data_IF_763146421562
#
_entry.id   IF_763146421562
#
_cell.length_a   1.000
_cell.length_b   1.000
_cell.length_c   1.000
_cell.angle_alpha   90.00
_cell.angle_beta   90.00
_cell.angle_gamma   90.00
#
_symmetry.space_group_name_H-M   'P 1'
#
loop_
_entity.id
_entity.type
_entity.pdbx_description
1 polymer ?
#
# COMPACT_ATOMS: atom_id res chain seq x y z
N UNK A 1 8.85 40.81 -14.91
CA UNK A 1 7.65 41.56 -14.37
C UNK A 1 6.95 41.56 -13.04
N UNK A 2 6.64 42.72 -12.37
CA UNK A 2 6.47 43.07 -11.07
C UNK A 2 6.03 42.99 -10.17
N UNK A 3 4.88 41.62 -10.63
CA UNK A 3 4.10 40.08 -9.92
C UNK A 3 4.87 39.19 -9.48
N UNK A 4 5.49 39.62 -8.57
CA UNK A 4 6.47 38.99 -7.74
C UNK A 4 6.30 38.11 -6.71
N UNK A 5 5.20 37.84 -6.20
CA UNK A 5 5.23 37.56 -4.94
C UNK A 5 2.80 36.94 -5.23
N UNK A 6 3.11 35.80 -5.25
CA UNK A 6 1.34 35.64 -4.92
C UNK A 6 0.63 36.07 -3.95
N UNK A 7 1.27 35.98 -2.31
CA UNK A 7 0.77 36.68 -1.69
C UNK A 7 0.33 37.76 -1.86
N UNK A 8 1.12 38.93 -2.35
CA UNK A 8 1.14 40.31 -2.56
C UNK A 8 -0.15 40.71 -3.46
N UNK A 9 -0.16 39.76 -4.86
CA UNK A 9 -0.91 39.79 -5.63
C UNK A 9 -2.55 39.12 -4.77
N UNK A 10 -2.75 37.91 -4.70
CA UNK A 10 -4.17 38.11 -3.69
C UNK A 10 -4.19 39.07 -2.51
N UNK A 11 -3.44 39.77 -2.03
CA UNK A 11 -3.97 40.99 -1.27
C UNK A 11 -4.63 42.04 -2.16
N UNK A 12 -4.04 42.77 -3.40
CA UNK A 12 -4.01 43.58 -3.76
C UNK A 12 -5.41 43.39 -4.93
N UNK A 13 -5.72 41.86 -5.12
CA UNK A 13 -7.07 41.97 -5.81
C UNK A 13 -8.38 41.68 -4.85
N UNK A 14 -7.89 40.92 -3.91
CA UNK A 14 -8.75 41.19 -2.36
C UNK A 14 -9.43 42.55 -2.11
N UNK A 15 -8.36 43.53 -2.35
CA UNK A 15 -8.52 45.18 -1.87
C UNK A 15 -9.34 45.47 -3.01
N UNK A 16 -9.06 45.56 -4.18
CA UNK A 16 -9.65 45.64 -5.47
C UNK A 16 -11.21 45.24 -5.35
N UNK A 17 -11.93 43.82 -5.53
CA UNK A 17 -12.85 43.36 -4.99
C UNK A 17 -13.85 44.20 -3.79
N UNK A 18 -13.21 44.35 -2.65
CA UNK A 18 -13.60 44.92 -1.49
C UNK A 18 -14.05 46.37 -1.79
N UNK A 19 -12.78 46.85 -2.24
CA UNK A 19 -12.98 48.61 -2.66
C UNK A 19 -15.00 47.97 -4.21
N UNK A 20 -14.52 47.40 -4.74
CA UNK A 20 -15.36 48.04 -5.81
C UNK A 20 -16.69 47.58 -4.91
N UNK A 21 -16.93 46.08 -4.39
CA UNK A 21 -18.47 45.87 -3.96
C UNK A 21 -18.80 46.91 -2.84
N UNK A 22 -17.89 47.39 -2.29
CA UNK A 22 -18.31 48.47 -1.13
C UNK A 22 -19.06 49.51 -2.08
N UNK A 23 -18.11 50.71 -2.80
CA UNK A 23 -19.04 51.46 -4.18
C UNK A 23 -20.04 51.28 -4.22
N UNK A 24 -20.74 50.16 -4.59
CA UNK A 24 -21.84 49.21 -5.59
C UNK A 24 -22.54 49.07 -4.05
N UNK A 25 -22.40 48.57 -3.08
CA UNK A 25 -23.17 47.77 -2.11
C UNK A 25 -23.45 49.14 -1.12
N UNK A 26 -22.38 49.72 -0.85
CA UNK A 26 -22.55 50.62 0.71
C UNK A 26 -21.72 50.26 1.60
N UNK A 27 -21.30 48.59 1.74
CA UNK A 27 -20.96 47.97 3.01
C UNK A 27 -19.99 47.30 2.47
N UNK A 28 -18.40 46.89 3.06
CA UNK A 28 -17.42 46.49 3.08
C UNK A 28 -17.62 44.54 3.42
N UNK A 29 -17.57 44.33 2.55
CA UNK A 29 -17.76 42.41 2.93
C UNK A 29 -16.84 42.30 3.74
N UNK A 30 -17.35 40.79 4.64
CA UNK A 30 -16.32 40.21 5.24
C UNK A 30 -15.15 39.06 4.52
N UNK A 31 -13.91 38.75 4.59
CA UNK A 31 -13.41 37.88 3.95
C UNK A 31 -13.02 36.77 5.38
N UNK A 32 -13.76 35.59 4.78
CA UNK A 32 -13.00 34.57 5.66
C UNK A 32 -12.08 33.07 5.22
N UNK A 33 -10.87 33.00 5.54
CA UNK A 33 -10.10 32.11 4.17
C UNK A 33 -10.72 30.65 4.81
N UNK A 34 -10.73 30.10 5.55
CA UNK A 34 -11.25 28.53 5.72
C UNK A 34 -13.33 28.44 4.86
N UNK A 35 -14.43 29.00 5.28
CA UNK A 35 -15.41 29.01 4.75
C UNK A 35 -15.88 29.93 4.17
N UNK A 36 -15.05 30.45 2.71
CA UNK A 36 -15.74 31.77 2.25
C UNK A 36 -17.11 31.25 1.45
N UNK A 37 -17.73 32.38 1.64
CA UNK A 37 -19.51 32.41 0.48
C UNK A 37 -18.85 32.04 -0.98
N UNK A 38 -17.89 32.74 -1.24
CA UNK A 38 -17.25 33.37 -2.81
C UNK A 38 -15.96 32.95 -2.75
N UNK A 39 -15.44 32.35 -3.51
CA UNK A 39 -13.74 32.00 -3.78
C UNK A 39 -13.16 32.28 -5.00
N UNK A 40 -11.97 33.12 -5.15
CA UNK A 40 -11.60 33.76 -6.50
C UNK A 40 -10.69 33.11 -6.52
N UNK A 41 -10.29 31.92 -7.48
CA UNK A 41 -8.85 31.95 -8.11
C UNK A 41 -8.24 32.68 -9.24
N UNK A 42 -7.15 33.54 -8.98
CA UNK A 42 -6.24 34.48 -9.71
C UNK A 42 -5.04 33.53 -10.32
N UNK A 43 -4.78 33.52 -11.53
CA UNK A 43 -3.64 33.26 -12.72
C UNK A 43 -3.50 34.16 -13.12
N UNK A 44 -2.16 34.57 -12.92
CA UNK A 44 -1.30 35.35 -13.44
C UNK A 44 0.02 34.43 -14.36
N UNK A 45 0.04 34.73 -15.52
CA UNK A 45 1.30 34.40 -16.56
C UNK A 45 1.81 35.32 -17.06
N UNK A 46 2.36 35.12 -18.36
CA UNK A 46 3.11 35.73 -19.65
C UNK A 46 2.03 36.37 -20.70
N UNK A 47 0.89 35.98 -20.72
CA UNK A 47 -0.61 36.26 -21.39
C UNK A 47 -1.08 37.20 -19.88
N UNK A 48 -1.08 37.57 -19.31
CA UNK A 48 -1.54 38.88 -18.35
C UNK A 48 -2.17 37.77 -17.29
N UNK A 49 -3.31 38.29 -16.28
CA UNK A 49 -4.05 37.79 -15.27
C UNK A 49 -5.34 37.63 -15.54
N UNK A 50 -6.10 36.31 -15.04
CA UNK A 50 -7.48 35.94 -15.08
C UNK A 50 -7.93 36.11 -13.73
N UNK A 51 -8.64 36.25 -13.82
CA UNK A 51 -9.56 35.94 -12.61
C UNK A 51 -11.20 35.07 -12.39
N UNK A 52 -10.94 33.86 -11.99
CA UNK A 52 -12.16 32.81 -11.83
C UNK A 52 -12.86 33.11 -10.85
N UNK A 53 -14.35 32.73 -10.66
CA UNK A 53 -15.15 32.21 -9.44
C UNK A 53 -15.09 30.82 -9.21
N UNK A 54 -14.86 30.74 -8.30
CA UNK A 54 -14.97 29.04 -7.74
C UNK A 54 -16.59 28.53 -7.62
N UNK A 55 -17.11 28.02 -8.53
CA UNK A 55 -18.39 27.39 -8.80
C UNK A 55 -18.33 25.77 -7.52
N UNK A 56 -17.19 25.25 -7.48
CA UNK A 56 -17.24 24.06 -6.60
C UNK A 56 -17.08 24.18 -5.27
N UNK A 57 -16.15 25.06 -4.77
CA UNK A 57 -15.90 25.33 -3.21
C UNK A 57 -14.97 24.50 -2.88
N UNK A 58 -15.54 23.48 -2.19
CA UNK A 58 -14.70 22.05 -1.88
C UNK A 58 -13.67 21.46 -2.87
N UNK A 59 -12.70 20.66 -2.57
CA UNK A 59 -12.56 20.17 -4.47
C UNK A 59 -13.46 19.27 -4.64
N UNK A 60 -13.76 19.18 -6.20
CA UNK A 60 -14.47 18.18 -6.22
C UNK A 60 -14.29 16.53 -6.17
N UNK A 61 -13.05 16.29 -5.92
CA UNK A 61 -12.82 14.63 -5.43
C UNK A 61 -13.26 14.50 -3.98
N UNK A 62 -13.69 15.64 -3.01
CA UNK A 62 -14.03 15.30 -1.91
C UNK A 62 -15.73 15.53 -1.90
N UNK A 63 -15.88 14.05 -2.57
CA UNK A 63 -17.49 13.51 -2.64
C UNK A 63 -18.44 14.12 -1.26
N UNK A 64 -18.11 13.74 -0.27
CA UNK A 64 -18.77 14.20 0.87
C UNK A 64 -18.60 12.51 1.62
N UNK A 65 -18.28 11.58 1.28
CA UNK A 65 -18.93 9.63 1.78
C UNK A 65 -17.83 9.61 2.16
N UNK A 66 -16.13 10.22 2.09
CA UNK A 66 -15.17 9.39 2.77
C UNK A 66 -15.16 9.99 3.94
N UNK A 67 -15.05 9.16 5.12
CA UNK A 67 -14.44 10.01 6.40
C UNK A 67 -13.32 9.44 7.17
N UNK A 68 -12.69 8.16 6.47
CA UNK A 68 -11.32 7.68 6.95
C UNK A 68 -10.58 7.35 6.04
N UNK A 69 -8.92 7.76 6.51
CA UNK A 69 -8.04 7.22 5.24
C UNK A 69 -7.12 6.87 5.98
N UNK A 70 -6.49 5.91 5.11
CA UNK A 70 -5.12 5.03 5.23
C UNK A 70 -4.46 5.43 4.65
N UNK A 71 -2.78 4.93 4.54
CA UNK A 71 -1.72 5.72 4.31
C UNK A 71 -1.53 5.75 2.82
N UNK A 72 -0.72 6.53 2.09
CA UNK A 72 -0.77 6.58 0.87
C UNK A 72 -2.14 6.34 -0.11
N UNK A 73 -3.30 6.96 0.33
CA UNK A 73 -4.81 6.78 -0.54
C UNK A 73 -5.09 7.51 -2.40
N UNK A 74 -5.19 6.16 -2.67
CA UNK A 74 -5.88 7.26 -4.39
C UNK A 74 -6.70 7.99 -4.07
N UNK A 75 -6.98 9.18 -4.79
CA UNK A 75 -7.87 10.28 -4.72
C UNK A 75 -9.25 10.02 -5.82
N UNK A 76 -10.60 10.16 -5.30
CA UNK A 76 -11.51 9.81 -5.75
C UNK A 76 -11.72 10.00 -7.12
N UNK A 77 -11.25 11.48 -7.56
CA UNK A 77 -11.04 11.58 -8.73
C UNK A 77 -10.23 10.90 -10.02
N UNK A 78 -8.99 10.21 -8.92
CA UNK A 78 -8.05 9.51 -9.69
C UNK A 78 -8.69 8.44 -10.04
N UNK A 79 -9.42 7.40 -8.79
CA UNK A 79 -10.06 6.10 -8.93
C UNK A 79 -11.14 5.97 -10.20
N UNK A 80 -11.77 6.95 -10.16
CA UNK A 80 -12.58 7.51 -10.96
C UNK A 80 -12.25 7.63 -12.36
N UNK A 81 -11.38 8.62 -12.39
CA UNK A 81 -10.58 8.34 -13.64
C UNK A 81 -9.81 6.97 -14.53
N UNK A 82 -9.26 6.15 -13.42
CA UNK A 82 -8.82 4.82 -13.85
C UNK A 82 -9.78 4.02 -14.15
N UNK A 83 -11.16 3.68 -13.33
CA UNK A 83 -12.12 3.15 -13.86
C UNK A 83 -12.47 3.08 -15.00
N UNK A 84 -12.71 4.59 -15.48
CA UNK A 84 -13.64 4.66 -17.13
C UNK A 84 -12.03 4.41 -17.89
N UNK A 85 -10.77 4.74 -17.29
CA UNK A 85 -9.95 3.97 -18.63
C UNK A 85 -9.98 2.58 -18.80
N UNK A 86 -9.82 1.51 -17.64
CA UNK A 86 -10.67 0.23 -17.70
C UNK A 86 -11.62 0.21 -18.54
N UNK A 87 -12.56 1.00 -18.98
CA UNK A 87 -13.84 0.63 -19.59
C UNK A 87 -15.17 0.43 -18.61
N UNK A 88 -14.55 0.74 -17.16
CA UNK A 88 -15.26 -0.07 -15.79
C UNK A 88 -17.29 0.60 -16.60
N UNK A 89 -17.74 1.61 -16.83
CA UNK A 89 -19.13 1.29 -16.64
C UNK A 89 -19.77 0.60 -17.84
N UNK A 90 -18.78 0.25 -19.17
CA UNK A 90 -19.56 -0.54 -20.13
C UNK A 90 -19.48 -1.98 -19.37
N UNK A 91 -18.17 -2.29 -19.09
CA UNK A 91 -18.25 -3.74 -18.28
C UNK A 91 -19.40 -3.95 -16.96
N UNK A 92 -19.80 -3.00 -16.29
CA UNK A 92 -20.92 -3.17 -15.38
C UNK A 92 -22.28 -3.45 -15.78
N UNK A 93 -22.44 -2.60 -17.01
CA UNK A 93 -23.72 -2.43 -17.62
C UNK A 93 -23.71 -3.89 -18.14
N UNK A 94 -22.78 -5.00 -18.36
CA UNK A 94 -22.50 -5.89 -19.01
C UNK A 94 -22.79 -7.50 -17.99
N UNK A 95 -22.75 -7.10 -16.86
CA UNK A 95 -22.70 -7.42 -15.32
C UNK A 95 -21.38 -8.14 -15.23
N UNK A 96 -20.21 -7.41 -15.74
CA UNK A 96 -19.06 -8.03 -15.23
C UNK A 96 -19.19 -7.28 -13.04
N UNK A 97 -18.35 -8.29 -12.80
CA UNK A 97 -17.97 -7.71 -11.32
C UNK A 97 -16.66 -6.54 -10.77
N UNK A 98 -16.40 -6.24 -10.10
CA UNK A 98 -15.28 -5.04 -9.91
C UNK A 98 -14.62 -5.80 -9.03
N UNK A 99 -13.59 -5.95 -8.82
CA UNK A 99 -12.63 -6.27 -7.78
C UNK A 99 -11.34 -5.95 -7.16
N UNK A 100 -11.30 -5.76 -5.98
CA UNK A 100 -10.19 -4.80 -5.25
C UNK A 100 -9.39 -5.62 -4.49
N UNK A 101 -8.27 -6.65 -5.13
CA UNK A 101 -7.76 -7.92 -3.86
C UNK A 101 -6.65 -7.20 -2.79
N UNK A 102 -6.61 -5.58 -2.98
CA UNK A 102 -5.85 -4.63 -2.00
C UNK A 102 -6.47 -3.33 -1.81
N UNK A 103 -7.37 -3.63 -1.30
CA UNK A 103 -8.64 -2.41 -1.44
C UNK A 103 -8.17 -1.29 -0.55
N UNK A 104 -7.36 -1.38 0.42
CA UNK A 104 -6.81 0.01 1.43
C UNK A 104 -8.26 0.30 2.26
N UNK A 105 -8.36 1.91 2.01
CA UNK A 105 -9.73 2.43 2.29
C UNK A 105 -10.79 2.08 1.46
N UNK A 106 -11.13 1.19 0.68
CA UNK A 106 -11.93 1.12 -0.40
C UNK A 106 -12.92 2.50 -1.50
N UNK A 107 -11.77 3.10 -1.89
CA UNK A 107 -11.83 4.07 -2.76
C UNK A 107 -12.18 3.86 -4.30
N UNK A 108 -11.70 2.53 -4.96
CA UNK A 108 -11.86 1.89 -6.13
C UNK A 108 -13.57 1.46 -6.09
N UNK A 109 -13.74 0.59 -4.93
CA UNK A 109 -15.00 0.06 -4.88
C UNK A 109 -15.59 1.64 -4.44
N UNK A 110 -15.85 2.40 -3.63
CA UNK A 110 -16.52 3.01 -3.98
C UNK A 110 -16.80 4.07 -4.97
N UNK A 111 -16.17 4.24 -5.54
CA UNK A 111 -16.20 4.64 -6.99
C UNK A 111 -16.79 4.25 -8.01
N UNK A 112 -16.10 2.57 -8.47
CA UNK A 112 -17.03 1.91 -9.20
C UNK A 112 -18.57 1.56 -8.76
N UNK A 113 -18.73 1.48 -7.48
CA UNK A 113 -20.51 1.37 -7.20
C UNK A 113 -21.15 2.59 -7.28
N UNK A 114 -20.58 3.95 -7.20
CA UNK A 114 -21.48 5.39 -7.36
C UNK A 114 -21.37 4.84 -9.40
N UNK A 115 -20.68 4.58 -10.08
CA UNK A 115 -20.31 4.60 -11.26
C UNK A 115 -21.95 3.77 -12.04
N UNK A 116 -21.58 2.41 -11.39
CA UNK A 116 -22.29 0.84 -11.28
C UNK A 116 -23.90 1.41 -10.70
N UNK A 117 -23.88 2.61 -9.58
CA UNK A 117 -25.69 3.24 -9.55
C UNK A 117 -25.81 4.46 -10.25
N UNK A 118 -25.31 4.41 -11.22
CA UNK A 118 -25.34 5.89 -11.73
C UNK A 118 -25.57 7.15 -11.15
N UNK A 119 -24.58 6.93 -9.44
CA UNK A 119 -24.75 8.14 -8.70
C UNK A 119 -24.38 9.18 -9.35
N UNK A 120 -24.61 10.24 -9.45
CA UNK A 120 -23.56 11.62 -9.93
C UNK A 120 -22.41 11.86 -8.63
N UNK A 121 -21.40 12.16 -9.03
CA UNK A 121 -20.16 12.19 -7.65
C UNK A 121 -20.81 13.73 -6.78
N UNK A 122 -21.68 14.13 -7.43
CA UNK A 122 -21.92 15.75 -6.35
C UNK A 122 -23.27 15.73 -5.72
N UNK A 123 -24.09 14.49 -5.78
CA UNK A 123 -25.30 13.88 -4.92
C UNK A 123 -25.15 14.40 -3.41
N UNK A 124 -24.06 13.99 -2.81
CA UNK A 124 -23.90 13.45 -1.23
C UNK A 124 -22.74 14.78 -0.96
N UNK A 125 -22.53 15.83 -1.73
CA UNK A 125 -21.42 17.20 -1.24
C UNK A 125 -22.25 17.51 -0.64
N UNK A 126 -22.16 18.83 0.68
CA UNK A 126 -22.48 19.56 1.70
C UNK A 126 -23.13 20.99 1.03
N UNK A 127 -22.31 20.93 -0.29
CA UNK A 127 -22.37 22.21 -1.27
C UNK A 127 -21.78 22.49 -2.16
N UNK A 128 -21.53 23.97 -2.68
CA UNK A 128 -20.84 24.07 -3.85
C UNK A 128 -20.45 25.72 -3.96
N UNK A 129 -19.71 25.91 -4.12
CA UNK A 129 -18.93 27.59 -4.16
C UNK A 129 -19.83 28.36 -4.87
N UNK A 130 -20.82 27.90 -5.86
CA UNK A 130 -21.85 28.26 -6.33
C UNK A 130 -22.75 28.82 -5.57
N UNK A 131 -23.43 28.32 -4.28
CA UNK A 131 -24.91 27.95 -3.71
C UNK A 131 -24.63 29.32 -3.27
N UNK A 132 -23.83 30.54 -2.75
CA UNK A 132 -23.88 31.83 -2.29
C UNK A 132 -23.50 32.73 -3.75
N UNK A 133 -23.48 32.08 -5.12
CA UNK A 133 -23.06 33.60 -5.86
C UNK A 133 -24.94 33.95 -6.61
N UNK A 134 -24.74 35.33 -6.62
CA UNK A 134 -26.13 36.17 -6.72
C UNK A 134 -26.40 35.27 -8.44
N UNK A 135 -26.00 34.96 -9.37
CA UNK A 135 -26.22 34.19 -10.57
C UNK A 135 -26.83 32.47 -10.10
N UNK A 136 -26.77 31.90 -9.44
CA UNK A 136 -27.39 31.01 -9.25
C UNK A 136 -28.44 30.86 -9.17
N UNK A 137 -29.51 29.88 -9.94
CA UNK A 137 -31.17 29.91 -9.81
C UNK A 137 -31.22 28.66 -9.39
N UNK A 138 -32.07 28.70 -7.88
CA UNK A 138 -31.97 27.65 -7.24
C UNK A 138 -33.58 26.53 -7.84
N UNK A 139 -33.71 27.02 -8.57
CA UNK A 139 -34.90 26.30 -9.19
C UNK A 139 -34.11 25.25 -10.33
N UNK A 140 -33.20 25.83 -10.96
CA UNK A 140 -32.35 24.85 -12.18
C UNK A 140 -31.63 23.48 -11.58
N UNK A 141 -31.25 24.47 -10.44
CA UNK A 141 -30.36 23.03 -9.62
C UNK A 141 -30.99 22.09 -8.97
N UNK A 142 -31.95 22.59 -8.34
CA UNK A 142 -33.04 21.51 -7.89
C UNK A 142 -33.51 20.35 -8.94
N UNK A 143 -33.44 20.94 -10.41
CA UNK A 143 -34.22 20.55 -11.17
C UNK A 143 -33.15 19.00 -11.98
N UNK A 144 -31.64 19.38 -12.02
CA UNK A 144 -30.54 18.75 -12.18
C UNK A 144 -30.47 17.67 -10.82
N UNK A 145 -30.57 17.95 -9.86
CA UNK A 145 -30.65 17.32 -8.37
C UNK A 145 -31.49 15.84 -8.93
N UNK A 146 -32.56 16.21 -9.03
CA UNK A 146 -33.95 15.74 -8.90
C UNK A 146 -33.71 14.59 -10.42
N UNK A 147 -32.86 14.88 -11.45
CA UNK A 147 -32.28 14.14 -12.65
C UNK A 147 -31.46 13.23 -12.23
N UNK A 148 -30.70 13.82 -11.24
CA UNK A 148 -29.45 12.88 -10.32
C UNK A 148 -30.00 11.82 -10.30
N UNK A 149 -30.86 11.88 -8.71
CA UNK A 149 -31.29 10.99 -8.13
C UNK A 149 -32.45 10.23 -8.85
N UNK A 150 -33.15 10.42 -9.69
CA UNK A 150 -33.94 8.87 -10.48
C UNK A 150 -32.77 8.94 -11.48
N UNK A 151 -32.28 9.09 -11.69
CA UNK A 151 -30.79 8.05 -12.24
C UNK A 151 -30.59 6.85 -11.50
N UNK A 152 -30.48 7.83 -10.54
CA UNK A 152 -29.57 6.80 -8.89
C UNK A 152 -30.21 5.51 -9.06
N UNK A 153 -31.91 6.13 -8.64
CA UNK A 153 -32.79 5.02 -8.35
C UNK A 153 -33.46 3.96 -9.82
N UNK A 154 -32.97 4.57 -11.08
CA UNK A 154 -33.37 3.34 -12.13
C UNK A 154 -32.03 2.57 -11.93
N UNK A 155 -31.33 2.54 -11.62
CA UNK A 155 -29.83 1.54 -11.92
C UNK A 155 -29.71 0.60 -10.46
N UNK A 156 -30.61 0.99 -9.40
CA UNK A 156 -30.33 -0.13 -8.32
C UNK A 156 -30.45 -1.66 -8.41
N UNK A 157 -31.36 -2.20 -9.60
CA UNK A 157 -31.90 -3.59 -9.66
C UNK A 157 -30.57 -4.06 -10.26
N UNK A 158 -29.39 -3.13 -11.16
CA UNK A 158 -28.84 -3.71 -11.67
C UNK A 158 -27.19 -3.70 -11.15
N UNK A 159 -27.53 -3.71 -9.68
CA UNK A 159 -25.73 -3.82 -9.12
C UNK A 159 -24.92 -5.19 -9.50
N UNK A 160 -24.09 -5.27 -10.53
CA UNK A 160 -22.97 -6.17 -10.66
C UNK A 160 -22.45 -6.59 -9.24
N UNK A 161 -21.51 -7.52 -9.00
CA UNK A 161 -20.79 -7.95 -7.56
C UNK A 161 -19.65 -7.06 -7.78
N UNK A 162 -19.54 -6.33 -6.02
CA UNK A 162 -18.48 -5.77 -6.28
C UNK A 162 -17.50 -6.27 -4.99
N UNK A 163 -16.28 -6.60 -4.71
CA UNK A 163 -15.70 -6.94 -3.69
C UNK A 163 -14.08 -6.31 -3.62
N UNK A 164 -13.75 -6.48 -2.07
CA UNK A 164 -12.83 -5.49 -1.80
C UNK A 164 -12.08 -6.71 -0.69
N UNK A 165 -10.70 -6.94 -1.03
CA UNK A 165 -10.06 -7.60 -0.04
C UNK A 165 -8.35 -6.59 0.53
N UNK A 166 -8.34 -6.94 1.71
CA UNK A 166 -7.19 -6.46 1.73
C UNK A 166 -7.07 -6.98 2.88
N UNK A 167 -5.12 -7.34 3.56
CA UNK A 167 -4.70 -8.16 4.51
C UNK A 167 -4.17 -7.18 5.63
N UNK A 168 -4.64 -6.07 5.55
CA UNK A 168 -4.81 -5.07 7.08
C UNK A 168 -6.30 -5.09 7.41
N UNK A 169 -6.61 -5.79 8.72
CA UNK A 169 -7.73 -5.22 9.32
C UNK A 169 -8.28 -3.69 9.57
N UNK A 170 -6.92 -2.99 10.11
CA UNK A 170 -7.74 -2.00 10.04
C UNK A 170 -7.96 -0.93 8.92
N UNK A 171 -7.53 -1.09 8.07
CA UNK A 171 -8.13 -0.74 6.40
C UNK A 171 -8.91 -1.64 5.88
N UNK A 172 -9.26 -3.11 6.35
CA UNK A 172 -10.66 -3.35 6.15
C UNK A 172 -11.46 -2.69 7.20
N UNK A 173 -11.05 -2.65 8.36
CA UNK A 173 -12.34 -1.56 9.27
C UNK A 173 -13.02 -0.42 8.77
N UNK A 174 -11.01 0.55 8.00
CA UNK A 174 -11.61 1.87 7.43
C UNK A 174 -12.33 1.78 5.92
N UNK A 175 -12.43 0.60 4.76
CA UNK A 175 -13.41 0.64 4.19
C UNK A 175 -14.93 0.21 4.18
N UNK A 176 -14.93 -0.45 5.48
CA UNK A 176 -16.49 -0.70 5.98
C UNK A 176 -16.97 0.75 6.15
N UNK A 177 -15.93 1.60 7.54
CA UNK A 177 -16.79 2.45 7.71
C UNK A 177 -17.19 3.61 6.36
N UNK A 178 -16.67 3.82 5.52
CA UNK A 178 -16.43 4.31 4.31
C UNK A 178 -17.55 3.95 3.87
N UNK A 179 -17.66 2.84 3.14
CA UNK A 179 -18.52 2.52 2.70
C UNK A 179 -20.11 2.44 3.30
N UNK A 180 -20.41 2.39 4.88
CA UNK A 180 -21.46 2.85 5.28
C UNK A 180 -22.10 3.90 5.32
N UNK A 181 -20.47 5.16 5.41
CA UNK A 181 -20.79 6.67 5.28
C UNK A 181 -21.23 7.00 3.97
N UNK A 182 -21.20 6.54 3.06
CA UNK A 182 -21.43 6.23 1.31
C UNK A 182 -23.06 5.60 1.44
N UNK A 183 -23.81 5.01 1.87
CA UNK A 183 -24.90 4.22 1.62
C UNK A 183 -24.30 2.92 0.78
N UNK A 184 -23.59 2.49 0.69
CA UNK A 184 -22.61 0.83 -0.11
C UNK A 184 -22.68 0.12 0.23
N UNK A 185 -23.10 -0.21 1.81
CA UNK A 185 -22.52 -1.15 2.55
C UNK A 185 -23.71 -2.85 1.77
N UNK A 186 -24.65 -2.89 1.97
CA UNK A 186 -25.84 -3.48 1.09
C UNK A 186 -24.64 -3.74 0.35
N UNK A 187 -24.04 -3.63 -0.89
CA UNK A 187 -23.88 -3.53 -2.24
C UNK A 187 -22.21 -3.99 -2.44
N UNK A 188 -21.55 -3.68 -1.67
CA UNK A 188 -19.99 -3.82 -1.40
C UNK A 188 -19.86 -4.76 -0.95
N UNK A 189 -18.91 -5.78 -0.33
CA UNK A 189 -18.88 -6.70 0.02
C UNK A 189 -16.82 -6.15 0.07
N UNK A 190 -16.73 -6.38 1.82
CA UNK A 190 -15.14 -6.49 2.15
C UNK A 190 -15.07 -7.07 3.14
N UNK A 191 -13.53 -7.96 2.83
CA UNK A 191 -13.51 -9.30 3.18
C UNK A 191 -11.85 -9.40 3.93
N UNK A 192 -11.56 -9.67 4.71
CA UNK A 192 -9.91 -9.71 5.19
C UNK A 192 -9.50 -10.78 4.88
N UNK A 193 -8.69 -10.74 3.71
CA UNK A 193 -7.98 -12.04 3.23
C UNK A 193 -6.67 -11.31 2.02
N UNK A 194 -5.75 -11.94 2.80
CA UNK A 194 -4.24 -11.39 1.58
C UNK A 194 -4.20 -12.28 0.50
N UNK A 195 -3.56 -11.71 -0.11
CA UNK A 195 -3.39 -12.07 -1.96
C UNK A 195 -2.84 -13.27 -1.76
N UNK A 196 -1.82 -13.58 -0.92
CA UNK A 196 -1.52 -15.03 -0.97
C UNK A 196 -2.61 -16.10 -0.42
N UNK A 197 -3.46 -15.66 0.12
CA UNK A 197 -4.95 -16.98 0.14
C UNK A 197 -6.06 -16.54 -0.88
N UNK A 198 -6.04 -15.77 -1.41
CA UNK A 198 -6.88 -15.28 -2.25
C UNK A 198 -6.69 -16.60 -3.77
N UNK A 199 -7.08 -16.84 -4.40
CA UNK A 199 -7.81 -18.02 -4.98
C UNK A 199 -9.39 -17.96 -5.55
N UNK A 200 -9.55 -18.60 -7.03
CA UNK A 200 -10.53 -18.75 -8.12
C UNK A 200 -12.07 -18.24 -6.77
N UNK A 201 -12.10 -19.84 -6.04
CA UNK A 201 -13.51 -19.45 -5.32
C UNK A 201 -13.48 -18.63 -4.41
N UNK A 202 -12.93 -17.75 -3.57
CA UNK A 202 -13.03 -16.69 -3.38
C UNK A 202 -13.55 -15.47 -3.93
N UNK A 203 -13.19 -15.43 -5.16
CA UNK A 203 -13.91 -14.73 -6.52
C UNK A 203 -15.37 -14.49 -7.12
N UNK A 204 -16.13 -13.58 -7.61
CA UNK A 204 -17.25 -13.79 -8.31
C UNK A 204 -17.24 -14.63 -9.64
N UNK A 205 -18.12 -15.62 -9.75
CA UNK A 205 -18.03 -17.04 -11.12
C UNK A 205 -18.08 -16.49 -12.28
N UNK A 206 -18.90 -15.38 -12.99
CA UNK A 206 -18.60 -14.36 -14.02
C UNK A 206 -17.53 -13.50 -13.90
N UNK A 207 -17.36 -13.32 -15.72
CA UNK A 207 -15.96 -12.26 -15.85
C UNK A 207 -15.92 -11.00 -14.88
N UNK A 208 -14.94 -10.35 -15.01
CA UNK A 208 -14.49 -9.25 -14.10
C UNK A 208 -13.53 -8.14 -14.43
N UNK A 209 -13.82 -7.20 -14.00
CA UNK A 209 -12.54 -6.50 -13.70
C UNK A 209 -11.83 -6.28 -12.23
N UNK A 210 -10.59 -6.76 -12.45
CA UNK A 210 -10.03 -6.81 -11.10
C UNK A 210 -9.14 -4.86 -11.27
N UNK A 211 -9.37 -4.09 -10.35
CA UNK A 211 -8.13 -2.69 -10.17
C UNK A 211 -7.72 -2.81 -9.05
N UNK A 212 -6.69 -2.44 -8.65
CA UNK A 212 -5.88 -2.50 -7.67
C UNK A 212 -4.77 -1.36 -7.71
N UNK A 213 -4.85 -0.83 -6.66
CA UNK A 213 -3.58 0.07 -6.28
C UNK A 213 -2.35 -0.53 -5.07
N UNK A 214 -1.76 -1.52 -5.15
CA UNK A 214 -0.76 -1.87 -4.26
C UNK A 214 0.35 -1.51 -3.86
N UNK A 215 0.95 -1.18 -2.64
CA UNK A 215 2.22 -0.92 -1.86
C UNK A 215 3.11 -0.83 -3.14
N UNK A 216 3.35 0.74 -3.26
CA UNK A 216 4.75 0.62 -4.38
C UNK A 216 5.65 1.34 -3.53
N UNK A 217 7.12 1.81 -3.49
CA UNK A 217 8.20 2.28 -2.46
C UNK A 217 9.72 2.21 -3.24
N UNK A 218 10.30 3.14 -2.99
CA UNK A 218 11.68 3.18 -3.52
C UNK A 218 12.70 2.38 -2.29
N UNK A 219 12.27 1.67 -1.26
CA UNK A 219 13.43 1.28 -0.81
C UNK A 219 13.88 0.01 -0.74
N UNK A 220 15.35 -0.19 -1.07
CA UNK A 220 15.72 -1.67 -1.74
C UNK A 220 14.73 -2.67 -0.66
N UNK A 221 14.86 -2.70 0.46
CA UNK A 221 14.44 -4.34 1.61
C UNK A 221 12.71 -4.30 0.94
N UNK A 222 11.87 -3.31 1.26
CA UNK A 222 10.75 -3.05 0.97
C UNK A 222 10.33 -4.12 -0.79
N UNK A 223 11.59 -3.52 -1.77
CA UNK A 223 11.19 -4.01 -3.12
C UNK A 223 11.18 -5.13 -3.27
N UNK A 224 11.94 -6.27 -2.69
CA UNK A 224 11.57 -7.44 -2.67
C UNK A 224 10.38 -8.39 -2.49
N UNK A 225 10.06 -7.77 -1.35
CA UNK A 225 9.18 -8.20 -0.54
C UNK A 225 7.40 -8.25 -1.24
N UNK A 226 7.36 -6.60 -2.03
CA UNK A 226 6.77 -6.08 -3.19
C UNK A 226 6.44 -7.07 -4.24
N UNK A 227 8.17 -7.38 -4.79
CA UNK A 227 8.13 -8.46 -6.29
C UNK A 227 7.68 -9.66 -5.81
N UNK A 228 7.40 -10.06 -4.81
CA UNK A 228 7.05 -11.16 -4.73
C UNK A 228 5.31 -11.36 -4.47
N UNK A 229 4.63 -10.03 -3.85
CA UNK A 229 3.74 -10.06 -3.55
C UNK A 229 2.72 -9.90 -5.21
N UNK A 230 3.43 -8.68 -6.17
CA UNK A 230 2.98 -8.73 -7.55
C UNK A 230 3.23 -10.07 -8.02
N UNK A 231 4.07 -11.00 -7.98
CA UNK A 231 3.76 -11.98 -8.16
C UNK A 231 2.95 -12.99 -8.00
N UNK A 232 2.41 -13.15 -6.53
CA UNK A 232 1.36 -13.64 -6.05
C UNK A 232 -0.03 -12.75 -6.83
N UNK A 233 -0.09 -11.66 -7.16
CA UNK A 233 -1.08 -11.09 -8.06
C UNK A 233 -1.18 -11.93 -9.47
N UNK A 234 -0.53 -11.75 -10.35
CA UNK A 234 -0.01 -12.49 -11.66
C UNK A 234 -0.30 -13.85 -11.40
N UNK A 235 0.14 -14.38 -10.07
CA UNK A 235 -0.28 -16.02 -9.74
C UNK A 235 -2.46 -16.46 -10.17
N UNK A 236 -2.53 -15.15 -8.91
CA UNK A 236 -4.30 -15.05 -9.18
C UNK A 236 -4.71 -15.12 -10.35
N UNK A 237 -4.25 -13.99 -11.31
CA UNK A 237 -4.99 -13.91 -12.66
C UNK A 237 -4.44 -14.87 -13.62
N UNK A 238 -3.66 -16.09 -13.38
CA UNK A 238 -3.90 -16.99 -14.21
C UNK A 238 -5.14 -18.03 -14.04
N UNK A 239 -6.14 -17.68 -13.03
CA UNK A 239 -7.41 -18.33 -12.66
C UNK A 239 -8.16 -17.80 -13.47
N UNK A 240 -8.23 -16.21 -14.06
CA UNK A 240 -9.02 -15.56 -14.16
C UNK A 240 -9.20 -15.39 -15.58
N UNK A 241 -9.04 -16.59 -16.40
CA UNK A 241 -8.97 -16.51 -17.90
C UNK A 241 -10.59 -15.57 -18.41
N UNK A 242 -10.35 -14.59 -19.28
CA UNK A 242 -11.16 -13.88 -19.72
C UNK A 242 -11.85 -12.57 -18.64
N UNK A 243 -11.31 -12.80 -17.87
CA UNK A 243 -10.61 -11.37 -17.09
C UNK A 243 -10.29 -10.15 -17.18
N UNK A 244 -10.49 -8.71 -17.11
CA UNK A 244 -9.90 -7.60 -17.28
C UNK A 244 -8.81 -7.72 -15.71
N UNK A 245 -7.59 -6.65 -16.10
CA UNK A 245 -6.74 -6.29 -14.79
C UNK A 245 -6.22 -4.69 -14.94
N UNK A 246 -6.02 -4.21 -14.11
CA UNK A 246 -5.73 -2.71 -13.43
C UNK A 246 -5.12 -2.71 -12.64
N UNK A 247 -3.55 -2.02 -12.73
CA UNK A 247 -2.68 -1.69 -12.16
C UNK A 247 -2.25 -0.57 -11.79
N UNK A 248 -2.02 -0.33 -10.33
CA UNK A 248 -1.28 0.97 -9.80
C UNK A 248 0.25 0.78 -9.36
N UNK A 249 1.18 1.29 -10.09
CA UNK A 249 2.63 1.46 -9.24
C UNK A 249 3.19 2.71 -9.64
N UNK A 250 4.33 3.04 -8.94
CA UNK A 250 5.41 4.20 -9.59
C UNK A 250 6.47 3.12 -10.33
N UNK A 251 6.53 1.61 -9.60
CA UNK A 251 7.97 0.86 -10.42
C UNK A 251 7.61 0.01 -11.09
N UNK A 252 8.08 0.15 -12.44
CA UNK A 252 7.77 -0.58 -13.74
C UNK A 252 8.11 -2.28 -13.61
N UNK A 253 9.27 -2.10 -13.07
CA UNK A 253 9.72 -3.81 -12.84
C UNK A 253 8.53 -4.27 -11.66
N UNK A 254 8.00 -3.95 -11.02
CA UNK A 254 6.87 -4.21 -9.95
C UNK A 254 5.62 -5.15 -10.74
N UNK A 255 5.51 -4.16 -12.14
CA UNK A 255 3.99 -4.36 -12.90
C UNK A 255 4.92 -5.50 -13.84
N UNK A 256 5.88 -5.80 -14.05
CA UNK A 256 6.88 -6.65 -14.92
C UNK A 256 7.02 -8.12 -13.79
N UNK A 257 7.23 -7.74 -12.52
CA UNK A 257 7.26 -9.02 -11.99
C UNK A 257 5.48 -10.11 -11.67
N UNK A 258 4.46 -8.97 -12.68
CA UNK A 258 2.90 -10.26 -12.21
C UNK A 258 3.29 -11.58 -13.22
N UNK A 259 4.53 -10.93 -14.11
CA UNK A 259 4.43 -12.39 -15.49
C UNK A 259 3.40 -12.03 -16.73
N UNK A 260 2.57 -10.80 -16.41
CA UNK A 260 1.65 -10.60 -17.51
C UNK A 260 2.52 -9.57 -18.45
N UNK A 261 1.80 -9.49 -19.80
CA UNK A 261 2.13 -8.09 -20.64
C UNK A 261 1.07 -7.50 -20.74
N UNK A 262 1.42 -6.31 -20.47
CA UNK A 262 0.20 -5.10 -20.33
C UNK A 262 -0.28 -4.81 -21.57
N UNK A 263 -1.60 -4.83 -22.05
CA UNK A 263 -2.22 -4.43 -22.91
C UNK A 263 -2.38 -2.73 -23.31
N UNK A 264 -2.33 -2.28 -22.28
CA UNK A 264 -2.03 -0.46 -22.34
C UNK A 264 -1.76 -0.56 -21.22
N UNK A 265 -0.73 0.82 -21.19
CA UNK A 265 -0.04 1.77 -19.87
C UNK A 265 -0.45 3.40 -20.23
N UNK A 266 -0.81 3.84 -19.22
CA UNK A 266 -0.98 5.25 -18.94
C UNK A 266 0.09 5.69 -17.77
N UNK A 267 0.95 6.94 -18.04
CA UNK A 267 1.41 8.05 -17.41
C UNK A 267 0.66 8.76 -16.79
N UNK A 268 0.61 9.09 -15.06
CA UNK A 268 -0.06 9.91 -14.53
C UNK A 268 0.60 9.96 -13.25
N UNK A 269 0.33 11.00 -12.15
CA UNK A 269 0.75 11.38 -10.80
C UNK A 269 -0.36 10.95 -10.18
N UNK A 270 0.21 10.36 -9.06
CA UNK A 270 -0.54 9.89 -8.03
C UNK A 270 0.37 11.13 -6.49
N UNK A 271 -0.42 12.20 -6.39
CA UNK A 271 -0.12 13.19 -5.48
C UNK A 271 1.55 13.88 -6.36
N UNK A 272 2.53 13.91 -5.52
CA UNK A 272 3.40 13.96 -6.54
C UNK A 272 4.44 12.95 -6.73
N UNK A 273 3.87 11.71 -7.01
CA UNK A 273 4.25 10.59 -7.34
C UNK A 273 4.12 10.64 -8.59
N UNK A 274 4.87 10.36 -9.55
CA UNK A 274 4.88 9.54 -10.38
C UNK A 274 4.38 8.48 -10.96
N UNK A 275 3.98 7.70 -11.41
CA UNK A 275 3.23 6.50 -11.48
C UNK A 275 2.54 6.25 -13.17
N UNK A 276 2.53 5.01 -13.15
CA UNK A 276 1.76 4.24 -14.25
C UNK A 276 0.92 3.01 -13.82
N UNK A 277 -0.55 3.41 -14.61
CA UNK A 277 -1.30 2.86 -14.80
C UNK A 277 -1.56 1.51 -15.25
N UNK A 278 -1.23 0.10 -15.32
CA UNK A 278 -0.83 -1.12 -16.49
C UNK A 278 -2.50 -1.27 -16.80
N UNK A 279 -2.67 -2.18 -17.51
CA UNK A 279 -4.13 -2.63 -18.10
C UNK A 279 -3.89 -3.57 -18.08
N UNK A 280 -4.46 -5.06 -18.39
CA UNK A 280 -3.93 -6.13 -19.05
C UNK A 280 -5.07 -7.26 -19.17
N UNK A 281 -5.57 -7.26 -20.30
CA UNK A 281 -6.60 -8.84 -20.88
C UNK A 281 -5.93 -10.02 -20.72
N UNK A 282 -6.73 -10.65 -19.26
CA UNK A 282 -6.22 -11.89 -18.93
C UNK A 282 -6.16 -12.83 -19.77
N UNK A 283 -5.95 -13.17 -20.56
CA UNK A 283 -5.72 -14.21 -21.48
C UNK A 283 -4.03 -15.23 -21.10
N UNK A 284 -4.56 -16.93 -21.71
CA UNK A 284 -3.24 -17.26 -21.17
C UNK A 284 -2.10 -17.01 -22.09
N UNK A 285 -2.05 -16.55 -23.51
CA UNK A 285 -1.44 -15.93 -24.50
C UNK A 285 -0.41 -14.54 -23.71
N UNK A 286 -1.21 -13.87 -23.05
CA UNK A 286 -0.23 -13.11 -22.25
C UNK A 286 0.44 -13.27 -20.72
N UNK A 287 0.53 -14.50 -20.30
CA UNK A 287 1.17 -14.84 -19.34
C UNK A 287 2.73 -15.10 -19.65
N UNK A 288 3.58 -14.45 -19.49
CA UNK A 288 5.21 -14.86 -19.48
C UNK A 288 5.75 -15.49 -18.31
N UNK A 289 4.95 -15.22 -17.25
CA UNK A 289 6.03 -15.61 -15.68
C UNK A 289 6.79 -16.94 -15.93
N UNK A 290 6.02 -18.30 -16.44
CA UNK A 290 6.28 -19.30 -16.24
C UNK A 290 7.16 -19.78 -17.57
N UNK A 291 7.80 -18.57 -18.51
CA UNK A 291 8.64 -18.84 -19.42
C UNK A 291 10.11 -18.68 -19.38
N UNK A 292 10.31 -17.46 -17.77
CA UNK A 292 11.61 -17.03 -17.56
C UNK A 292 12.70 -18.31 -17.04
N UNK A 293 13.46 -18.84 -17.88
CA UNK A 293 14.18 -20.16 -17.23
C UNK A 293 15.43 -19.10 -16.07
N UNK A 294 15.44 -18.29 -16.10
CA UNK A 294 16.53 -18.10 -14.60
C UNK A 294 15.32 -18.33 -13.47
N UNK A 295 14.42 -17.71 -13.45
CA UNK A 295 13.21 -18.20 -12.49
C UNK A 295 12.68 -19.63 -12.28
N UNK A 296 12.61 -20.22 -13.56
CA UNK A 296 12.42 -21.97 -13.24
C UNK A 296 13.55 -22.47 -12.75
N UNK A 297 14.87 -22.13 -12.78
CA UNK A 297 16.10 -22.75 -12.39
C UNK A 297 15.99 -22.33 -10.73
N UNK A 298 16.13 -20.79 -10.10
CA UNK A 298 15.40 -20.53 -9.36
C UNK A 298 14.74 -21.43 -8.21
N UNK A 299 14.01 -21.81 -9.03
CA UNK A 299 12.40 -22.53 -7.74
C UNK A 299 12.87 -24.01 -7.90
N UNK A 300 13.83 -24.29 -9.09
CA UNK A 300 14.14 -25.69 -8.99
C UNK A 300 15.21 -25.66 -7.81
N UNK A 301 15.91 -24.59 -7.58
CA UNK A 301 16.89 -24.80 -6.16
C UNK A 301 16.35 -24.72 -5.23
N UNK A 302 15.00 -24.02 -5.26
CA UNK A 302 14.07 -23.62 -4.09
C UNK A 302 13.38 -25.13 -3.58
N UNK A 303 13.38 -25.67 -4.58
CA UNK A 303 12.68 -27.09 -3.46
C UNK A 303 14.32 -27.76 -2.66
N UNK A 304 15.27 -27.70 -2.78
CA UNK A 304 16.17 -28.37 -1.84
C UNK A 304 15.99 -27.03 -0.50
N UNK A 305 15.52 -26.00 -0.75
CA UNK A 305 15.32 -25.02 0.11
C UNK A 305 14.91 -25.53 1.17
N UNK A 306 13.50 -25.76 0.33
CA UNK A 306 12.25 -25.77 1.19
C UNK A 306 12.42 -27.35 1.80
N UNK A 307 12.88 -28.09 1.72
CA UNK A 307 13.00 -29.50 2.27
C UNK A 307 14.03 -29.39 3.62
N UNK A 308 15.56 -28.60 3.28
CA UNK A 308 16.35 -28.03 4.44
C UNK A 308 15.57 -27.53 5.23
N UNK A 309 14.76 -26.26 4.96
CA UNK A 309 14.05 -25.70 5.88
C UNK A 309 13.20 -26.57 7.15
N UNK A 310 12.33 -27.20 6.34
CA UNK A 310 11.22 -28.62 7.18
C UNK A 310 12.18 -29.07 8.07
N UNK A 311 13.19 -29.67 7.43
CA UNK A 311 14.12 -30.42 8.55
C UNK A 311 14.75 -29.49 9.50
N UNK A 312 15.14 -28.59 9.49
CA UNK A 312 15.80 -27.69 10.30
C UNK A 312 14.87 -27.20 11.30
N UNK A 313 13.58 -26.74 10.92
CA UNK A 313 12.27 -26.38 12.15
C UNK A 313 12.15 -27.68 12.97
N UNK A 314 11.69 -29.12 12.52
CA UNK A 314 11.73 -30.51 13.22
C UNK A 314 12.46 -30.48 13.96
N UNK A 315 13.88 -30.12 13.59
CA UNK A 315 14.92 -30.56 14.73
C UNK A 315 15.24 -29.50 15.57
N UNK A 316 15.05 -28.16 15.44
CA UNK A 316 15.00 -27.03 16.44
C UNK A 316 13.64 -26.99 17.22
N UNK A 317 12.60 -27.32 16.98
CA UNK A 317 11.12 -27.54 17.40
C UNK A 317 11.10 -27.81 19.08
N UNK A 318 11.48 -28.72 19.12
CA UNK A 318 11.98 -29.42 20.89
C UNK A 318 12.89 -28.54 21.29
N UNK A 319 13.99 -28.17 20.83
CA UNK A 319 15.01 -27.13 21.74
C UNK A 319 14.34 -25.82 21.91
N UNK A 320 13.48 -24.92 20.72
CA UNK A 320 13.03 -23.78 21.84
C UNK A 320 11.84 -23.70 22.41
N UNK A 321 11.46 -25.06 22.69
CA UNK A 321 10.61 -25.22 23.47
C UNK A 321 11.08 -25.40 25.07
N UNK A 322 12.11 -25.90 24.89
CA UNK A 322 12.96 -26.16 26.58
C UNK A 322 13.71 -25.00 26.93
N UNK A 323 14.22 -24.82 25.72
CA UNK A 323 15.08 -23.10 26.38
C UNK A 323 14.27 -22.07 26.57
N UNK A 324 12.66 -22.19 26.29
CA UNK A 324 12.04 -20.88 26.21
C UNK A 324 12.42 -19.65 25.42
N UNK A 325 11.91 -20.30 24.41
CA UNK A 325 12.80 -18.30 23.39
C UNK A 325 12.09 -18.54 22.02
N UNK A 326 12.24 -17.38 21.50
CA UNK A 326 11.23 -16.92 20.33
C UNK A 326 11.41 -16.38 19.37
N UNK A 327 13.22 -16.22 19.67
CA UNK A 327 14.15 -15.41 18.64
C UNK A 327 15.27 -16.77 18.43
N UNK A 328 15.21 -17.13 16.93
CA UNK A 328 16.41 -17.99 16.61
C UNK A 328 16.38 -18.37 15.17
N UNK A 329 17.66 -18.91 14.75
CA UNK A 329 18.27 -19.07 13.80
C UNK A 329 18.11 -20.29 13.47
N UNK A 330 16.71 -20.31 12.17
CA UNK A 330 16.68 -21.69 11.51
C UNK A 330 17.56 -22.17 10.41
N UNK A 331 18.03 -21.08 9.42
CA UNK A 331 19.06 -21.37 8.42
C UNK A 331 20.45 -20.34 8.40
N UNK A 332 21.53 -20.98 7.92
CA UNK A 332 22.65 -20.18 8.17
C UNK A 332 23.47 -21.27 7.11
N UNK A 333 23.67 -20.55 5.71
CA UNK A 333 24.12 -20.56 3.97
C UNK A 333 24.78 -22.21 4.63
N UNK A 334 23.00 -23.10 4.61
CA UNK A 334 23.26 -24.49 4.65
C UNK A 334 23.13 -25.10 3.28
N UNK A 335 23.20 -24.05 1.76
CA UNK A 335 22.76 -24.73 0.62
C UNK A 335 23.68 -23.56 -0.13
N UNK A 336 25.06 -24.00 -0.79
CA UNK A 336 25.28 -22.88 -1.47
C UNK A 336 24.77 -21.71 -2.50
N UNK A 337 23.75 -22.22 -3.25
CA UNK A 337 22.77 -21.55 -4.15
C UNK A 337 21.94 -20.29 -3.11
N UNK A 338 22.00 -20.93 -2.09
CA UNK A 338 20.89 -19.69 -0.96
C UNK A 338 22.28 -19.36 0.58
N UNK A 339 23.38 -18.43 -0.28
CA UNK A 339 23.83 -17.68 0.55
C UNK A 339 23.27 -16.80 1.41
N UNK A 340 22.35 -17.01 2.54
CA UNK A 340 21.71 -16.27 3.35
C UNK A 340 21.68 -16.69 4.60
N UNK A 341 21.42 -15.97 6.26
CA UNK A 341 21.09 -16.63 7.42
C UNK A 341 19.34 -16.05 7.45
N UNK A 342 18.48 -17.12 7.70
CA UNK A 342 17.28 -16.58 8.24
C UNK A 342 17.15 -16.85 9.95
N UNK A 343 16.84 -15.40 10.67
CA UNK A 343 16.23 -15.36 12.04
C UNK A 343 14.88 -15.29 12.21
N UNK A 344 14.14 -16.36 12.93
CA UNK A 344 12.89 -16.50 13.79
C UNK A 344 12.65 -15.07 14.77
N UNK A 345 11.94 -14.25 14.57
CA UNK A 345 11.70 -13.63 16.16
C UNK A 345 10.22 -13.26 16.79
N UNK A 346 9.47 -14.30 17.08
CA UNK A 346 7.99 -14.83 17.31
C UNK A 346 7.35 -15.27 15.67
N UNK A 347 6.38 -14.34 15.38
CA UNK A 347 5.88 -14.51 13.53
C UNK A 347 7.07 -14.03 12.81
N UNK A 348 7.64 -13.09 12.61
CA UNK A 348 8.63 -12.48 11.77
C UNK A 348 9.75 -13.49 11.81
N UNK A 349 9.91 -13.24 10.04
CA UNK A 349 11.20 -13.87 9.36
C UNK A 349 12.38 -12.68 9.21
N UNK A 350 13.43 -12.66 9.53
CA UNK A 350 14.24 -11.50 9.42
C UNK A 350 15.72 -12.42 8.42
N UNK A 351 15.80 -12.75 6.64
CA UNK A 351 16.47 -12.82 6.43
C UNK A 351 17.73 -12.17 6.16
N UNK A 352 19.09 -12.41 5.73
CA UNK A 352 20.45 -11.56 5.18
C UNK A 352 20.99 -12.17 4.35
N UNK A 353 20.89 -11.33 3.12
CA UNK A 353 21.26 -11.96 2.33
C UNK A 353 23.23 -11.61 2.21
N UNK A 354 23.99 -12.65 2.13
CA UNK A 354 25.20 -12.73 1.75
C UNK A 354 25.45 -12.27 0.43
N UNK A 355 26.90 -11.30 -0.16
CA UNK A 355 27.12 -11.54 -1.24
C UNK A 355 27.37 -12.99 -1.88
N UNK A 356 26.63 -13.48 -3.18
CA UNK A 356 26.73 -14.45 -3.78
C UNK A 356 28.54 -14.36 -4.44
N UNK A 357 28.57 -15.83 -4.68
CA UNK A 357 29.81 -16.16 -4.92
C UNK A 357 30.15 -15.70 -6.37
N UNK A 358 31.52 -15.40 -6.47
CA UNK A 358 32.42 -14.92 -7.37
C UNK A 358 31.95 -15.23 -8.98
N UNK A 359 31.44 -15.38 -9.97
CA UNK A 359 30.54 -15.29 -11.48
C UNK A 359 29.33 -16.07 -11.58
N UNK A 360 28.11 -15.88 -10.35
CA UNK A 360 26.94 -15.94 -10.23
C UNK A 360 26.42 -15.17 -10.81
N UNK A 361 25.86 -15.09 -11.97
CA UNK A 361 24.85 -13.81 -12.57
C UNK A 361 23.85 -13.43 -11.32
N UNK A 362 23.77 -11.89 -11.47
CA UNK A 362 22.86 -11.15 -10.45
C UNK A 362 21.50 -11.32 -10.70
N UNK A 363 20.82 -11.93 -12.17
CA UNK A 363 19.87 -12.18 -12.54
C UNK A 363 18.89 -13.24 -11.53
N UNK A 364 19.89 -14.14 -11.54
CA UNK A 364 19.66 -15.69 -11.16
C UNK A 364 20.18 -15.15 -9.40
N UNK A 365 20.77 -14.70 -8.55
CA UNK A 365 21.21 -14.48 -7.64
C UNK A 365 19.60 -13.79 -6.94
N UNK A 366 19.03 -12.44 -7.56
CA UNK A 366 18.03 -11.81 -7.28
C UNK A 366 16.71 -13.11 -7.55
N UNK A 367 16.66 -13.62 -8.37
CA UNK A 367 15.46 -14.80 -8.76
C UNK A 367 15.51 -16.23 -7.55
N UNK A 368 16.80 -16.59 -6.98
CA UNK A 368 17.05 -16.79 -5.66
C UNK A 368 16.81 -16.31 -4.26
N UNK A 369 16.89 -15.46 -4.22
CA UNK A 369 16.28 -14.43 -3.31
C UNK A 369 14.68 -14.45 -2.83
N UNK A 370 14.06 -14.03 -3.88
CA UNK A 370 12.43 -13.90 -4.44
C UNK A 370 12.13 -15.24 -3.97
N UNK A 371 12.77 -16.13 -4.84
CA UNK A 371 12.28 -17.69 -4.10
C UNK A 371 12.22 -18.13 -3.20
N UNK A 372 13.69 -17.66 -2.03
CA UNK A 372 13.64 -17.63 -1.05
C UNK A 372 12.54 -17.42 0.35
N UNK A 373 12.42 -16.03 -0.61
CA UNK A 373 11.35 -15.43 0.74
C UNK A 373 9.95 -16.16 0.35
N UNK A 374 9.96 -16.67 -0.82
CA UNK A 374 8.43 -17.77 -1.06
C UNK A 374 8.63 -18.72 -0.44
N UNK A 375 9.92 -19.53 -0.51
CA UNK A 375 9.90 -21.08 0.26
C UNK A 375 9.60 -20.62 2.08
N UNK A 376 10.49 -19.62 2.09
CA UNK A 376 10.46 -19.47 3.62
C UNK A 376 8.83 -19.32 4.24
N UNK A 377 8.07 -18.55 3.82
CA UNK A 377 6.85 -17.66 4.26
C UNK A 377 6.25 -19.41 4.00
N UNK A 378 6.14 -19.84 3.10
CA UNK A 378 5.12 -21.38 2.58
C UNK A 378 5.47 -22.17 3.87
N UNK A 379 6.54 -22.51 4.05
CA UNK A 379 7.25 -23.48 4.78
C UNK A 379 7.29 -23.02 6.27
N UNK A 380 7.29 -21.82 6.72
CA UNK A 380 7.00 -21.32 7.85
C UNK A 380 5.68 -21.06 8.48
N UNK A 381 4.97 -20.81 7.43
CA UNK A 381 3.52 -20.12 7.32
C UNK A 381 3.70 -18.92 8.26
N UNK A 382 4.65 -18.06 7.75
CA UNK A 382 5.05 -16.88 7.66
C UNK A 382 4.37 -16.52 6.17
N UNK A 383 3.23 -15.05 6.14
CA UNK A 383 3.20 -13.61 5.85
C UNK A 383 3.94 -13.05 5.24
N UNK A 384 3.95 -12.77 3.55
CA UNK A 384 5.57 -12.26 3.24
C UNK A 384 5.39 -10.90 3.68
N UNK A 385 4.72 -9.95 4.15
CA UNK A 385 4.51 -8.70 5.19
C UNK A 385 5.12 -9.28 6.19
N UNK A 386 5.39 -10.11 6.89
CA UNK A 386 5.85 -10.14 7.74
C UNK A 386 7.56 -10.68 7.72
N UNK A 387 7.95 -10.65 6.95
CA UNK A 387 9.04 -11.36 6.00
C UNK A 387 10.21 -10.19 5.80
N UNK A 388 11.47 -9.99 6.32
CA UNK A 388 12.26 -8.86 6.26
C UNK A 388 13.43 -9.24 5.36
N UNK A 389 13.79 -8.72 4.60
CA UNK A 389 14.94 -8.80 3.59
C UNK A 389 16.22 -7.97 3.90
N UNK A 390 17.40 -8.12 4.52
CA UNK A 390 18.77 -6.96 4.59
C UNK A 390 19.71 -7.80 3.44
N UNK A 391 20.15 -7.12 2.68
CA UNK A 391 21.46 -7.33 2.42
C UNK A 391 22.62 -6.49 3.31
N UNK A 392 23.55 -7.70 3.19
CA UNK A 392 25.07 -7.69 4.27
C UNK A 392 26.02 -6.97 3.10
N UNK A 393 25.98 -5.59 2.84
CA UNK A 393 26.97 -4.93 2.65
C UNK A 393 27.80 -4.80 3.84
N UNK A 394 29.14 -4.95 3.97
CA UNK A 394 30.32 -4.57 4.87
C UNK A 394 30.59 -3.08 4.37
N UNK A 395 30.59 -2.33 5.43
CA UNK A 395 30.54 -0.65 5.06
C UNK A 395 31.41 -0.48 6.72
N UNK A 396 32.25 0.43 6.52
CA UNK A 396 33.79 0.30 6.35
C UNK A 396 33.58 1.78 7.78
N UNK A 397 33.28 1.92 9.24
CA UNK A 397 33.67 2.95 9.60
C UNK A 397 32.22 3.28 10.94
N UNK A 398 32.17 4.75 11.48
CA UNK A 398 31.10 4.78 12.56
C UNK A 398 29.39 5.11 11.43
N UNK A 399 29.44 5.21 10.33
CA UNK A 399 27.75 5.05 9.77
C UNK A 399 27.35 3.15 9.67
N UNK A 400 28.10 2.11 10.80
CA UNK A 400 26.97 1.42 11.40
C UNK A 400 25.94 1.48 12.64
N UNK A 401 26.22 2.68 12.78
CA UNK A 401 25.07 2.81 13.86
C UNK A 401 23.92 3.98 13.82
N UNK A 402 24.37 4.45 12.13
CA UNK A 402 22.74 5.75 12.07
C UNK A 402 21.59 4.49 11.57
N UNK A 403 20.44 5.05 11.84
CA UNK A 403 19.27 4.33 11.32
C UNK A 403 19.13 4.77 9.68
N UNK A 404 19.06 3.42 9.34
CA UNK A 404 18.62 3.46 8.05
C UNK A 404 17.53 3.44 7.51
N UNK A 405 16.29 3.30 8.12
CA UNK A 405 14.94 3.62 8.09
C UNK A 405 14.01 4.33 9.44
N UNK A 406 13.52 4.89 9.30
CA UNK A 406 13.02 5.63 10.53
C UNK A 406 11.16 4.91 10.37
N UNK A 407 11.00 3.47 10.34
CA UNK A 407 9.46 2.93 10.84
C UNK A 407 9.76 3.27 12.31
N UNK A 408 10.29 2.86 13.22
CA UNK A 408 10.02 2.77 14.68
C UNK A 408 9.31 1.77 15.34
N UNK A 409 9.45 0.81 14.33
CA UNK A 409 8.83 -0.17 14.94
C UNK A 409 9.42 -1.25 15.19
N UNK A 410 8.85 -1.46 16.74
CA UNK A 410 9.42 -3.03 17.85
C UNK A 410 8.87 -3.76 17.63
N UNK A 411 9.53 -5.03 17.42
CA UNK A 411 8.71 -6.47 17.96
C UNK A 411 9.21 -6.78 19.44
N UNK A 412 8.11 -7.20 20.21
CA UNK A 412 8.53 -7.88 21.54
C UNK A 412 9.48 -8.67 21.23
N UNK A 413 10.22 -9.71 21.76
CA UNK A 413 10.47 -11.37 21.56
C UNK A 413 10.64 -11.44 23.20
N UNK A 414 10.35 -12.65 23.20
CA UNK A 414 10.82 -13.69 24.79
C UNK A 414 11.78 -14.29 24.60
N UNK A 415 12.78 -14.52 25.22
CA UNK A 415 13.75 -15.19 25.74
C UNK A 415 13.66 -15.38 27.34
N UNK A 416 13.90 -17.07 27.66
CA UNK A 416 14.15 -17.34 29.19
C UNK A 416 13.59 -16.55 29.78
N UNK A 417 12.51 -16.18 29.52
CA UNK A 417 10.91 -15.64 30.71
C UNK A 417 11.40 -13.77 30.65
N UNK A 418 12.72 -13.65 29.71
CA UNK A 418 12.15 -11.78 29.48
C UNK A 418 12.10 -11.47 28.08
N UNK A 419 11.83 -10.04 28.40
CA UNK A 419 11.09 -9.42 27.27
C UNK A 419 12.22 -8.74 26.78
N UNK A 420 12.29 -8.65 25.08
CA UNK A 420 13.01 -7.95 24.79
C UNK A 420 12.33 -7.16 23.05
N UNK A 421 13.35 -5.75 23.29
CA UNK A 421 12.32 -5.11 21.94
C UNK A 421 13.73 -5.35 21.21
N UNK A 422 13.28 -6.12 19.64
CA UNK A 422 13.88 -5.90 18.31
C UNK A 422 13.36 -4.83 17.91
N UNK A 423 14.40 -4.39 16.36
CA UNK A 423 13.65 -3.61 15.35
C UNK A 423 14.55 -4.52 14.05
N UNK A 424 13.11 -5.04 13.55
CA UNK A 424 14.09 -5.84 12.13
C UNK A 424 14.23 -5.30 10.95
N UNK A 425 14.20 -3.80 11.00
CA UNK A 425 14.35 -3.22 9.39
C UNK A 425 15.02 -2.11 9.68
N UNK A 426 15.52 -0.66 10.85
CA UNK A 426 16.16 0.45 10.55
C UNK A 426 17.18 0.25 10.70
N UNK A 427 17.97 -0.69 11.94
CA UNK A 427 19.06 -1.24 12.09
C UNK A 427 19.90 -1.86 11.28
N UNK A 428 21.15 -1.99 11.02
CA UNK A 428 21.79 -2.68 11.16
C UNK A 428 21.64 -4.77 11.15
N UNK A 429 21.57 -4.28 12.68
CA UNK A 429 21.79 -5.27 13.32
C UNK A 429 19.91 -5.45 14.21
N UNK A 430 19.42 -6.20 14.35
CA UNK A 430 18.07 -6.43 15.33
C UNK A 430 18.22 -6.03 16.55
N UNK A 431 19.30 -5.63 17.26
CA UNK A 431 18.77 -5.69 18.34
C UNK A 431 19.25 -6.26 19.94
N UNK A 432 18.96 -7.95 19.46
CA UNK A 432 19.43 -9.22 20.12
C UNK A 432 20.50 -9.82 19.15
N UNK A 433 21.78 -10.03 20.10
CA UNK A 433 22.44 -11.13 19.33
C UNK A 433 22.30 -12.41 19.40
N UNK A 434 21.59 -12.73 18.82
CA UNK A 434 20.98 -14.66 19.39
C UNK A 434 21.92 -15.62 19.68
N UNK A 435 23.75 -15.68 18.96
CA UNK A 435 24.44 -16.33 19.56
C UNK A 435 25.38 -16.35 20.98
N UNK A 436 25.16 -14.57 20.91
CA UNK A 436 25.58 -14.37 22.62
C UNK A 436 24.56 -14.71 23.60
N UNK A 437 23.32 -15.42 23.59
CA UNK A 437 22.43 -15.90 24.31
C UNK A 437 22.69 -17.06 25.71
N UNK A 438 23.80 -17.62 25.14
CA UNK A 438 25.03 -18.85 26.57
C UNK A 438 25.42 -17.79 27.33
N UNK A 439 26.24 -16.68 26.86
CA UNK A 439 26.59 -15.62 27.79
C UNK A 439 25.92 -14.60 28.90
N UNK A 440 24.16 -14.30 27.88
CA UNK A 440 23.40 -13.76 28.88
C UNK A 440 23.06 -14.73 29.93
N UNK A 441 22.88 -15.57 29.87
CA UNK A 441 22.35 -16.79 31.31
C UNK A 441 23.56 -17.31 31.59
N UNK A 442 24.54 -17.07 31.35
CA UNK A 442 26.10 -16.94 32.68
C UNK A 442 25.60 -15.59 33.36
N UNK A 443 25.54 -14.59 33.04
CA UNK A 443 25.45 -13.42 33.37
C UNK A 443 24.18 -13.42 34.63
N UNK A 444 23.35 -13.81 34.50
CA UNK A 444 21.93 -14.26 35.22
C UNK A 444 22.51 -14.42 36.13
N UNK A 445 23.37 -16.02 36.12
CA UNK A 445 23.71 -16.78 36.93
C UNK A 445 24.83 -16.29 37.83
N UNK A 446 25.59 -15.23 37.87
CA UNK A 446 27.13 -14.93 38.23
C UNK A 446 26.52 -13.27 38.78
N UNK A 447 25.15 -12.69 38.34
CA UNK A 447 25.00 -11.78 38.70
C UNK A 447 24.15 -11.74 40.19
N UNK A 448 23.97 -12.62 40.86
CA UNK A 448 23.31 -12.27 41.66
C UNK A 448 23.76 -12.18 43.16
N UNK A 449 23.13 -11.04 43.85
CA UNK A 449 24.02 -10.36 44.92
C UNK A 449 24.98 -9.56 44.81
N UNK A 450 25.35 -9.03 43.16
CA UNK A 450 26.53 -8.58 42.96
C UNK A 450 26.04 -7.02 41.97
N UNK A 451 26.70 -6.26 41.99
CA UNK A 451 27.20 -5.10 41.28
C UNK A 451 27.60 -5.17 39.88
N UNK A 452 26.36 -5.12 38.84
CA UNK A 452 26.56 -5.76 37.76
C UNK A 452 27.28 -3.92 36.80
N UNK A 453 28.54 -4.02 35.86
CA UNK A 453 28.98 -3.01 35.21
C UNK A 453 28.63 -3.76 33.64
N UNK A 454 27.89 -3.23 32.57
CA UNK A 454 27.77 -3.78 31.55
C UNK A 454 28.57 -2.62 30.38
N UNK A 455 29.59 -2.42 29.78
CA UNK A 455 30.51 -1.95 29.35
C UNK A 455 30.20 -2.19 27.56
N UNK A 456 29.90 -1.00 26.51
CA UNK A 456 29.65 -1.34 25.26
C UNK A 456 28.40 -2.33 25.27
N UNK A 457 27.27 -1.88 26.11
CA UNK A 457 26.18 -2.67 26.56
C UNK A 457 24.85 -2.86 25.38
N UNK A 458 25.33 -2.02 24.25
CA UNK A 458 24.51 -2.50 23.09
C UNK A 458 22.73 -1.76 23.39
N UNK A 459 21.99 -2.44 23.32
CA UNK A 459 20.57 -2.54 23.30
C UNK A 459 20.40 -2.71 25.11
N UNK A 460 21.33 -3.55 25.77
CA UNK A 460 21.70 -3.53 27.31
C UNK A 460 20.91 -5.12 27.78
N UNK A 461 20.91 -5.76 26.27
CA UNK A 461 20.32 -7.65 26.94
C UNK A 461 21.03 -8.19 27.55
N UNK A 462 22.43 -8.13 27.88
CA UNK A 462 22.77 -8.23 29.49
C UNK A 462 22.69 -7.58 30.58
N UNK A 463 22.06 -6.62 30.36
CA UNK A 463 21.95 -5.87 31.69
C UNK A 463 20.37 -6.49 32.03
N UNK A 464 19.67 -6.81 31.24
CA UNK A 464 18.45 -7.46 31.62
C UNK A 464 18.20 -8.58 32.20
N UNK A 465 19.56 -9.61 32.06
CA UNK A 465 19.51 -10.40 32.14
C UNK A 465 20.16 -10.98 33.85
N UNK A 466 20.64 -9.77 33.84
CA UNK A 466 21.86 -9.07 35.68
C UNK A 466 21.18 -8.86 36.45
N UNK A 467 19.83 -8.04 36.10
CA UNK A 467 18.44 -7.60 36.70
C UNK A 467 17.63 -8.65 37.12
#
# INVERSE_FOLDING_TARGET
SPLQHTGHLALKVKDALVDRLREQCGRRPSVDSDSPDLRFHLFAGPGGVRLFLDLSGVPLHQRGLRRRQVAAPVKENLAASLLLRSGWPELAGKGYALVDPMCGSGTFLIEGALMALNRAPGLARSGFGFDAWPGHRPGLWQEVRQEAERAADAAKDKMPEIVGFDADPEAVATARANLRAAGLESVVRIEHCPVEELNRSRLPAGPGLLVTNPPYGERLGDILGLRVLYRQLGRLWRELEGWRAGLLTSVEDLARATGWRSSRSNALRNGPIDCRYYQFDLSAEQYRGDADPVRQRAEKDGTMLGNRIRKNFRRLAGWRKRERIEAWRIYDRDIPEFALAADLYGNWLHLQEFRPPAGVDERLARARLEVAVEVFSRELDIPVSQVVCKERRRQKGLEQYRARDEKGERLTVNEDGLKFLVNLTDYLDTGLFLDHRPARRLVREQAKGRRFLNLFCYTGSATVYAA
#
